data_IF_949187033012
#
_entry.id   IF_949187033012
#
_cell.length_a   1.000
_cell.length_b   1.000
_cell.length_c   1.000
_cell.angle_alpha   90.00
_cell.angle_beta   90.00
_cell.angle_gamma   90.00
#
_symmetry.space_group_name_H-M   'P 1'
#
loop_
_entity.id
_entity.type
_entity.pdbx_description
1 polymer ?
#
# COMPACT_ATOMS: atom_id res chain seq x y z
N UNK A 1 -79.84 3.57 -19.61
CA UNK A 1 -79.46 4.98 -20.34
C UNK A 1 -78.51 6.11 -19.92
N UNK A 2 -77.62 5.72 -19.20
CA UNK A 2 -76.02 5.99 -19.68
C UNK A 2 -76.04 7.67 -19.58
N UNK A 3 -75.54 8.11 -18.57
CA UNK A 3 -74.52 9.00 -18.99
C UNK A 3 -73.64 9.09 -17.80
N UNK A 4 -72.67 8.89 -18.54
CA UNK A 4 -71.19 8.02 -17.29
C UNK A 4 -70.20 9.81 -17.70
N UNK A 5 -69.99 9.57 -16.00
CA UNK A 5 -68.80 10.54 -16.23
C UNK A 5 -67.84 11.51 -16.66
N UNK A 6 -67.25 12.64 -16.12
CA UNK A 6 -65.94 13.56 -16.48
C UNK A 6 -65.48 13.95 -15.28
N UNK A 7 -64.73 13.17 -15.06
CA UNK A 7 -63.31 13.30 -14.00
C UNK A 7 -62.33 13.78 -14.41
N UNK A 8 -62.10 15.58 -14.94
CA UNK A 8 -61.05 15.93 -15.24
C UNK A 8 -60.01 15.53 -14.33
N UNK A 9 -59.25 14.80 -15.46
CA UNK A 9 -57.50 14.65 -14.76
C UNK A 9 -56.86 15.73 -15.68
N UNK A 10 -56.41 16.37 -14.46
CA UNK A 10 -55.26 17.50 -14.49
C UNK A 10 -54.22 16.94 -14.73
N UNK A 11 -53.69 16.34 -16.26
CA UNK A 11 -52.16 15.73 -16.78
C UNK A 11 -51.45 16.67 -16.00
N UNK A 12 -50.45 16.88 -15.15
CA UNK A 12 -49.51 17.68 -14.74
C UNK A 12 -48.56 17.41 -16.13
N UNK A 13 -47.95 18.04 -16.93
CA UNK A 13 -47.18 17.81 -17.73
C UNK A 13 -45.99 18.38 -17.37
N UNK A 14 -45.39 16.91 -17.07
CA UNK A 14 -44.05 17.39 -16.70
C UNK A 14 -43.01 17.15 -17.77
N UNK A 15 -42.64 18.34 -18.12
CA UNK A 15 -41.75 19.09 -19.21
C UNK A 15 -40.27 18.09 -18.67
N UNK A 16 -39.68 16.68 -19.53
CA UNK A 16 -38.80 16.49 -19.92
C UNK A 16 -37.73 17.58 -19.94
N UNK A 17 -36.79 18.06 -18.83
CA UNK A 17 -35.61 18.49 -19.28
C UNK A 17 -34.67 17.70 -20.26
N UNK A 18 -34.05 18.72 -21.52
CA UNK A 18 -33.36 17.75 -21.91
C UNK A 18 -32.25 17.13 -21.14
N UNK A 19 -32.08 15.93 -21.37
CA UNK A 19 -30.73 15.20 -20.78
C UNK A 19 -29.41 16.11 -21.36
N UNK A 20 -28.71 16.52 -20.13
CA UNK A 20 -27.57 17.37 -20.88
C UNK A 20 -26.62 15.80 -20.93
N UNK A 21 -26.11 15.91 -21.89
CA UNK A 21 -25.18 15.19 -22.40
C UNK A 21 -24.17 14.96 -21.38
N UNK A 22 -23.44 13.80 -20.65
CA UNK A 22 -22.74 13.55 -19.43
C UNK A 22 -21.28 13.72 -20.29
N UNK A 23 -20.52 14.15 -19.85
CA UNK A 23 -19.27 14.55 -20.72
C UNK A 23 -18.71 13.16 -20.53
N UNK A 24 -18.30 12.17 -21.77
CA UNK A 24 -17.27 10.99 -21.66
C UNK A 24 -16.08 10.98 -21.08
N UNK A 25 -16.07 10.71 -19.99
CA UNK A 25 -14.47 10.64 -19.40
C UNK A 25 -13.62 10.47 -19.96
N UNK A 26 -12.82 10.98 -20.30
CA UNK A 26 -11.19 10.52 -20.66
C UNK A 26 -10.28 9.58 -20.03
N UNK A 27 -10.22 8.56 -20.75
CA UNK A 27 -9.85 7.17 -19.72
C UNK A 27 -8.30 7.25 -19.94
N UNK A 28 -7.73 6.77 -18.71
CA UNK A 28 -6.05 7.13 -18.34
C UNK A 28 -5.59 5.17 -18.19
N UNK A 29 -4.42 5.39 -18.76
CA UNK A 29 -3.59 3.71 -18.86
C UNK A 29 -3.04 3.68 -18.20
N UNK A 30 -3.36 3.28 -17.06
CA UNK A 30 -2.35 2.83 -16.15
C UNK A 30 -1.21 1.41 -16.07
N UNK A 31 -0.34 1.43 -15.48
CA UNK A 31 0.78 0.22 -15.37
C UNK A 31 0.85 0.17 -13.99
N UNK A 32 0.62 -1.19 -13.58
CA UNK A 32 1.19 -1.88 -12.02
C UNK A 32 2.48 -2.88 -12.36
N UNK A 33 3.62 -2.05 -11.70
CA UNK A 33 4.58 -3.40 -11.55
C UNK A 33 4.19 -4.07 -10.38
N UNK A 34 4.90 -5.16 -10.05
CA UNK A 34 4.91 -5.60 -9.36
C UNK A 34 6.03 -6.64 -9.36
N UNK A 35 7.13 -6.61 -8.72
CA UNK A 35 8.82 -7.96 -8.98
C UNK A 35 7.93 -9.24 -8.63
N UNK A 36 8.89 -10.13 -8.96
CA UNK A 36 8.63 -11.40 -8.79
C UNK A 36 8.92 -11.73 -7.07
N UNK A 37 7.96 -11.51 -6.14
CA UNK A 37 8.22 -11.49 -4.68
C UNK A 37 8.26 -13.62 -4.43
N UNK A 38 8.53 -14.02 -4.75
CA UNK A 38 8.81 -15.87 -5.37
C UNK A 38 9.79 -15.73 -3.82
N UNK A 39 10.67 -15.38 -3.65
CA UNK A 39 12.03 -15.62 -2.42
C UNK A 39 11.49 -15.09 -1.66
N UNK A 40 10.85 -14.27 -1.13
CA UNK A 40 10.13 -13.28 -0.07
C UNK A 40 8.72 -14.07 0.16
N UNK A 41 8.01 -14.19 -0.54
CA UNK A 41 7.13 -15.34 0.00
C UNK A 41 7.19 -16.46 0.43
N UNK A 42 8.24 -17.37 -0.32
CA UNK A 42 9.10 -18.37 0.25
C UNK A 42 9.44 -18.27 1.13
N UNK A 43 10.18 -17.31 1.76
CA UNK A 43 10.71 -16.72 2.96
C UNK A 43 9.22 -16.62 3.99
N UNK A 44 8.02 -16.05 3.57
CA UNK A 44 7.07 -15.60 4.16
C UNK A 44 6.39 -17.25 4.91
N UNK A 45 6.86 -18.12 4.43
CA UNK A 45 6.45 -19.56 4.50
C UNK A 45 6.51 -20.16 5.77
N UNK A 46 7.98 -19.49 5.93
CA UNK A 46 8.40 -19.96 7.91
C UNK A 46 7.74 -19.37 9.08
N UNK A 47 6.76 -18.69 8.27
CA UNK A 47 6.01 -18.17 9.63
C UNK A 47 4.66 -19.12 9.81
N UNK A 48 4.81 -20.17 10.51
CA UNK A 48 3.58 -21.17 10.58
C UNK A 48 2.98 -20.35 11.63
N UNK A 49 1.91 -21.43 11.51
CA UNK A 49 0.59 -20.82 12.65
C UNK A 49 1.00 -20.60 14.07
N UNK A 50 2.24 -21.69 14.75
CA UNK A 50 2.66 -21.47 16.23
C UNK A 50 3.62 -19.89 16.56
N UNK A 51 4.24 -19.42 14.96
CA UNK A 51 4.54 -18.22 15.02
C UNK A 51 3.87 -17.45 14.75
N UNK A 52 2.89 -17.20 13.83
CA UNK A 52 2.13 -16.28 13.20
C UNK A 52 1.56 -14.94 14.28
N UNK A 53 1.05 -15.41 15.37
CA UNK A 53 0.73 -14.67 16.12
C UNK A 53 1.49 -14.02 16.89
N UNK A 54 2.75 -14.41 17.20
CA UNK A 54 4.04 -13.48 17.60
C UNK A 54 4.14 -12.36 16.43
N UNK A 55 4.38 -13.12 14.94
CA UNK A 55 4.91 -12.15 14.07
C UNK A 55 3.44 -10.63 14.16
N UNK A 56 2.58 -11.06 13.85
CA UNK A 56 1.06 -10.31 13.74
C UNK A 56 0.99 -9.10 14.57
N UNK A 57 1.38 -9.79 16.10
CA UNK A 57 1.47 -8.81 17.05
C UNK A 57 2.25 -7.96 17.08
N UNK A 58 4.07 -8.18 16.57
CA UNK A 58 4.80 -7.12 16.68
C UNK A 58 4.78 -6.28 15.28
N UNK A 59 3.92 -6.80 13.58
CA UNK A 59 4.61 -6.19 13.03
C UNK A 59 3.13 -5.85 12.25
N UNK A 60 2.07 -6.27 12.59
CA UNK A 60 0.69 -6.30 12.01
C UNK A 60 0.73 -7.78 10.91
N UNK A 61 -0.42 -7.89 10.10
CA UNK A 61 -0.73 -8.69 9.54
C UNK A 61 -0.19 -8.61 7.89
N UNK A 62 0.77 -7.87 8.14
CA UNK A 62 1.90 -7.22 6.45
C UNK A 62 1.90 -8.86 5.85
N UNK A 63 1.48 -9.69 6.89
CA UNK A 63 1.96 -11.65 5.82
C UNK A 63 0.79 -11.68 5.02
N UNK A 64 -0.36 -11.06 4.86
CA UNK A 64 -1.44 -11.65 4.24
C UNK A 64 -1.26 -10.55 3.09
N UNK A 65 -0.99 -9.41 3.12
CA UNK A 65 -0.57 -8.14 1.91
C UNK A 65 0.73 -8.44 1.50
N UNK A 66 1.62 -9.39 2.01
CA UNK A 66 2.36 -10.12 1.07
C UNK A 66 2.33 -11.00 -0.15
N UNK A 67 1.21 -11.91 0.76
CA UNK A 67 0.38 -13.03 0.24
C UNK A 67 -0.50 -12.26 -1.31
N UNK A 68 -1.11 -11.25 -1.13
CA UNK A 68 -2.49 -11.20 -1.80
C UNK A 68 -2.22 -11.20 -3.23
N UNK A 69 -2.90 -12.00 -3.82
CA UNK A 69 -3.05 -11.78 -5.50
C UNK A 69 -3.54 -10.71 -5.62
N UNK A 70 -3.00 -9.33 -6.76
CA UNK A 70 -3.50 -8.59 -7.12
C UNK A 70 -4.00 -8.50 -8.67
N UNK A 71 -5.09 -8.77 -8.45
CA UNK A 71 -5.72 -8.57 -9.92
C UNK A 71 -5.29 -6.83 -10.36
N UNK A 72 -5.04 -6.56 -11.50
CA UNK A 72 -5.16 -5.14 -11.99
C UNK A 72 -6.36 -4.13 -12.71
N UNK A 73 -7.32 -5.59 -12.86
CA UNK A 73 -8.10 -4.93 -13.34
C UNK A 73 -9.22 -3.76 -12.23
N UNK A 74 -9.17 -4.52 -11.29
CA UNK A 74 -10.27 -3.23 -10.43
C UNK A 74 -9.42 -1.93 -10.10
N UNK A 75 -8.28 -2.04 -9.90
CA UNK A 75 -7.29 -1.27 -9.73
C UNK A 75 -8.01 -0.38 -10.87
N UNK A 76 -7.23 -0.81 -12.28
CA UNK A 76 -7.53 -0.12 -13.20
C UNK A 76 -8.79 0.87 -13.50
N UNK A 77 -9.86 0.11 -12.84
CA UNK A 77 -11.47 0.50 -13.17
C UNK A 77 -11.18 1.98 -11.99
N UNK A 78 -11.21 1.74 -10.37
CA UNK A 78 -10.78 2.52 -9.74
C UNK A 78 -10.66 3.58 -10.07
N UNK A 79 -9.03 3.29 -10.39
CA UNK A 79 -8.09 4.80 -10.74
C UNK A 79 -9.09 5.73 -11.48
N UNK A 80 -10.05 4.79 -12.77
CA UNK A 80 -10.82 5.86 -13.36
C UNK A 80 -11.95 7.03 -12.80
N UNK A 81 -12.13 6.47 -11.59
CA UNK A 81 -13.10 7.48 -11.03
C UNK A 81 -11.77 8.63 -9.91
N UNK A 82 -10.72 8.74 -9.86
CA UNK A 82 -9.62 9.44 -9.26
C UNK A 82 -10.75 10.82 -9.60
N UNK A 83 -10.66 11.79 -8.27
CA UNK A 83 -11.17 12.92 -8.84
C UNK A 83 -9.87 13.67 -8.01
N UNK A 84 -8.79 14.67 -8.85
CA UNK A 84 -7.85 15.59 -8.28
C UNK A 84 -8.43 16.63 -7.56
N UNK A 85 -9.18 17.33 -7.65
CA UNK A 85 -9.65 17.95 -7.15
C UNK A 85 -9.69 18.38 -5.84
N UNK A 86 -11.08 16.90 -5.59
CA UNK A 86 -11.43 16.67 -3.93
C UNK A 86 -10.27 15.47 -3.68
N UNK A 87 -9.39 14.67 -4.38
CA UNK A 87 -8.36 13.99 -3.94
C UNK A 87 -9.10 12.15 -3.46
N UNK A 88 -10.05 12.29 -4.02
CA UNK A 88 -10.99 10.85 -3.62
C UNK A 88 -11.22 10.29 -4.82
N UNK A 89 -11.77 9.12 -5.13
CA UNK A 89 -12.91 8.43 -5.85
C UNK A 89 -14.27 8.79 -6.02
N UNK A 90 -14.59 9.87 -7.14
CA UNK A 90 -15.64 10.22 -6.95
C UNK A 90 -16.86 9.34 -8.50
N UNK A 91 -17.78 8.64 -7.80
CA UNK A 91 -18.95 7.98 -8.36
C UNK A 91 -20.35 9.00 -9.00
N UNK A 92 -21.21 8.56 -9.42
CA UNK A 92 -22.51 9.42 -9.45
C UNK A 92 -23.18 9.84 -8.16
N UNK A 93 -23.28 8.96 -7.41
CA UNK A 93 -24.31 9.21 -5.82
C UNK A 93 -23.09 8.94 -4.81
N UNK A 94 -21.83 9.19 -5.11
CA UNK A 94 -20.97 8.89 -3.70
C UNK A 94 -19.88 9.20 -3.77
N UNK A 95 -18.53 9.19 -2.78
CA UNK A 95 -17.27 9.28 -2.94
C UNK A 95 -16.82 8.45 -1.84
N UNK A 96 -15.73 7.74 -2.34
CA UNK A 96 -14.96 6.45 -1.86
C UNK A 96 -13.80 7.37 -1.60
N UNK A 97 -12.71 7.06 -0.78
CA UNK A 97 -11.81 8.06 0.21
C UNK A 97 -11.28 6.57 1.24
N UNK A 98 -10.14 6.04 0.74
CA UNK A 98 -9.18 5.24 1.56
C UNK A 98 -8.86 5.88 3.13
N UNK A 99 -9.58 5.57 4.36
CA UNK A 99 -8.87 6.25 5.88
C UNK A 99 -7.79 5.43 6.39
N UNK A 100 -7.48 6.40 7.50
CA UNK A 100 -6.14 5.71 8.08
C UNK A 100 -7.09 4.27 9.41
N UNK A 101 -8.21 4.65 9.64
CA UNK A 101 -8.66 3.34 10.37
C UNK A 101 -8.93 2.03 9.27
N UNK A 102 -9.00 2.33 8.56
CA UNK A 102 -9.33 1.44 7.27
C UNK A 102 -8.14 0.60 6.96
N UNK A 103 -7.07 1.44 6.62
CA UNK A 103 -5.58 0.97 6.29
C UNK A 103 -5.34 0.36 7.58
N UNK A 104 -5.46 0.99 9.12
CA UNK A 104 -4.83 0.44 10.51
C UNK A 104 -5.32 -1.22 10.17
N UNK A 105 -6.93 -1.39 10.23
CA UNK A 105 -7.78 -2.32 10.34
C UNK A 105 -7.02 -3.78 9.15
N UNK A 106 -6.85 -3.14 7.82
CA UNK A 106 -6.13 -3.68 6.94
C UNK A 106 -4.83 -4.51 7.65
N UNK A 107 -4.39 -4.09 7.96
CA UNK A 107 -3.03 -3.83 8.30
C UNK A 107 -2.83 -4.92 9.81
N UNK A 108 -4.17 -4.44 10.47
CA UNK A 108 -3.73 -4.79 11.78
C UNK A 108 -2.55 -4.00 12.96
N UNK A 109 -2.38 -2.93 12.44
CA UNK A 109 -1.24 -1.53 13.28
C UNK A 109 -1.85 -0.72 13.58
N UNK A 110 -2.00 -0.14 14.79
CA UNK A 110 -2.81 0.87 15.44
C UNK A 110 -1.87 2.09 14.79
N UNK A 111 -2.77 3.05 14.52
CA UNK A 111 -2.34 4.62 14.41
C UNK A 111 -2.16 5.34 15.97
N UNK A 112 -1.06 5.21 16.01
CA UNK A 112 0.34 6.16 17.23
C UNK A 112 -0.28 7.26 16.88
N UNK A 113 -0.74 8.03 18.35
CA UNK A 113 -1.27 9.94 18.22
C UNK A 113 0.37 10.43 18.26
N UNK A 114 1.30 9.65 17.56
CA UNK A 114 2.46 10.35 17.15
C UNK A 114 2.47 11.36 16.22
N UNK A 115 3.76 11.69 15.59
CA UNK A 115 3.83 12.54 14.70
C UNK A 115 3.08 12.15 13.27
N UNK A 116 2.00 12.15 12.24
CA UNK A 116 1.86 11.31 11.31
C UNK A 116 2.42 11.18 10.27
N UNK A 117 3.78 11.78 10.24
CA UNK A 117 4.22 11.41 9.07
C UNK A 117 5.89 11.60 9.71
N UNK A 118 6.80 10.73 9.73
CA UNK A 118 8.03 10.01 10.22
C UNK A 118 8.47 10.93 8.80
N UNK A 119 9.39 12.20 9.63
CA UNK A 119 10.47 12.69 8.84
C UNK A 119 11.89 11.71 8.52
N UNK A 120 11.84 11.38 7.46
CA UNK A 120 12.88 10.14 7.48
C UNK A 120 14.06 10.69 7.56
N UNK A 121 15.08 10.72 8.66
CA UNK A 121 16.26 11.43 9.00
C UNK A 121 17.28 11.74 7.52
N UNK A 122 18.01 12.60 7.56
CA UNK A 122 18.87 12.69 6.21
C UNK A 122 20.26 11.90 6.42
N UNK A 123 20.58 12.24 7.69
CA UNK A 123 22.01 11.34 8.24
C UNK A 123 21.37 9.59 8.53
N UNK A 124 21.92 8.78 8.11
CA UNK A 124 21.93 7.54 8.31
C UNK A 124 22.70 7.13 9.91
N UNK A 125 21.85 6.87 11.13
CA UNK A 125 22.36 5.96 12.50
C UNK A 125 22.56 4.61 12.06
N UNK A 126 23.65 4.03 11.47
CA UNK A 126 24.19 2.53 11.71
C UNK A 126 23.34 1.77 12.83
N UNK A 127 23.62 2.28 14.39
CA UNK A 127 23.12 1.72 14.97
C UNK A 127 21.72 1.35 15.28
N UNK A 128 20.98 2.17 14.74
CA UNK A 128 19.20 2.29 14.57
C UNK A 128 18.56 0.94 13.77
N UNK A 129 19.84 1.28 12.43
CA UNK A 129 19.69 -0.06 11.15
C UNK A 129 19.82 -1.19 12.11
N UNK A 130 21.08 -1.34 12.66
CA UNK A 130 21.71 -2.79 12.81
C UNK A 130 20.61 -3.20 14.25
N UNK A 131 19.95 -2.55 15.09
CA UNK A 131 18.85 -2.90 15.89
C UNK A 131 18.16 -3.16 15.31
N UNK A 132 17.42 -2.25 14.98
CA UNK A 132 16.20 -2.88 13.65
C UNK A 132 15.91 -4.10 13.29
N UNK A 133 17.32 -4.41 12.48
CA UNK A 133 17.33 -5.57 11.55
C UNK A 133 17.72 -6.91 12.29
N UNK A 134 18.16 -6.54 13.96
CA UNK A 134 18.96 -8.02 14.74
C UNK A 134 20.43 -8.05 14.22
N UNK A 135 21.05 -6.62 13.49
CA UNK A 135 22.65 -7.39 12.62
C UNK A 135 23.36 -6.42 13.82
N UNK A 136 24.82 -6.79 12.97
CA UNK A 136 25.86 -5.91 13.16
C UNK A 136 26.38 -4.76 12.72
N UNK A 137 26.56 -3.72 12.94
CA UNK A 137 26.71 -2.62 12.44
C UNK A 137 27.98 -2.79 11.00
N UNK A 138 29.00 -3.59 11.35
CA UNK A 138 30.10 -3.14 10.52
C UNK A 138 29.26 -4.23 9.21
N UNK A 139 28.12 -5.16 9.59
CA UNK A 139 27.61 -5.70 8.56
C UNK A 139 26.49 -4.98 7.74
N UNK A 140 26.09 -4.31 8.57
CA UNK A 140 24.45 -3.40 8.06
C UNK A 140 25.40 -2.17 6.95
N UNK A 141 26.78 -1.85 7.39
CA UNK A 141 27.45 -0.41 6.67
C UNK A 141 27.85 -1.08 5.66
N UNK A 142 28.37 -2.33 5.68
CA UNK A 142 29.47 -3.22 4.63
C UNK A 142 28.37 -2.77 3.08
N UNK A 143 27.16 -3.56 3.42
CA UNK A 143 26.32 -3.28 2.91
C UNK A 143 25.27 -2.30 2.29
N UNK A 144 25.45 -1.83 3.12
CA UNK A 144 25.05 -0.37 2.78
C UNK A 144 24.85 0.18 1.52
N UNK A 145 23.95 0.25 0.41
CA UNK A 145 24.67 0.98 -1.24
C UNK A 145 23.90 1.95 -2.03
N UNK A 146 23.95 3.07 -2.77
CA UNK A 146 23.26 3.22 -3.07
C UNK A 146 22.72 2.57 -4.30
N UNK A 147 21.41 3.05 -4.72
CA UNK A 147 20.69 2.31 -6.26
C UNK A 147 19.73 3.72 -6.75
N UNK A 148 20.13 4.21 -7.87
CA UNK A 148 19.75 4.85 -8.14
C UNK A 148 20.32 6.63 -7.26
N UNK A 149 18.77 7.29 -7.01
CA UNK A 149 19.04 7.93 -6.03
C UNK A 149 18.82 7.77 -4.76
N UNK A 150 18.70 6.70 -3.95
CA UNK A 150 18.26 6.17 -2.98
C UNK A 150 19.15 5.36 -2.25
N UNK A 151 19.16 5.01 -1.03
CA UNK A 151 20.29 4.34 0.00
C UNK A 151 20.20 3.61 0.61
N UNK A 152 20.12 1.85 0.89
CA UNK A 152 19.71 0.89 1.41
C UNK A 152 20.33 -0.27 1.32
N UNK A 153 19.60 -0.92 1.28
CA UNK A 153 19.84 -2.75 1.55
C UNK A 153 19.51 -3.77 0.26
N UNK A 154 20.43 -4.43 -0.19
CA UNK A 154 20.08 -5.05 -1.38
C UNK A 154 19.05 -5.99 -1.15
N UNK A 155 17.92 -6.52 -1.86
CA UNK A 155 17.04 -7.62 -1.17
C UNK A 155 17.61 -8.98 -1.11
N UNK A 156 18.78 -9.45 -1.88
CA UNK A 156 19.41 -10.51 -2.01
C UNK A 156 19.97 -10.81 -0.92
N UNK A 157 20.63 -9.28 -0.13
CA UNK A 157 21.59 -9.28 1.26
C UNK A 157 20.38 -9.91 1.91
N UNK A 158 19.50 -8.99 2.40
CA UNK A 158 18.59 -9.51 2.81
C UNK A 158 17.81 -10.73 3.54
N UNK A 159 17.76 -11.45 2.14
CA UNK A 159 17.31 -13.20 1.58
C UNK A 159 17.99 -14.18 2.35
N UNK A 160 19.46 -13.70 2.22
CA UNK A 160 20.69 -14.54 2.62
C UNK A 160 19.90 -14.44 4.06
N UNK A 161 20.49 -13.36 4.99
CA UNK A 161 20.61 -13.08 6.57
C UNK A 161 19.50 -13.84 7.15
N UNK A 162 18.20 -13.48 6.66
CA UNK A 162 17.22 -13.93 7.11
C UNK A 162 16.96 -15.33 6.72
N UNK A 163 17.32 -15.93 5.71
CA UNK A 163 17.38 -17.95 5.54
C UNK A 163 18.58 -18.22 6.67
N UNK A 164 19.97 -17.39 6.81
CA UNK A 164 20.54 -18.23 7.42
C UNK A 164 19.71 -17.92 9.32
N UNK A 165 19.33 -17.15 9.33
CA UNK A 165 18.39 -16.80 10.92
C UNK A 165 17.33 -17.88 11.02
N UNK A 166 16.58 -17.98 9.62
CA UNK A 166 15.60 -19.41 9.84
C UNK A 166 15.78 -20.95 10.63
N UNK A 167 17.46 -20.78 9.59
CA UNK A 167 17.98 -21.96 9.87
C UNK A 167 18.62 -22.42 10.99
N UNK A 168 19.20 -21.32 11.76
CA UNK A 168 19.65 -21.27 13.41
C UNK A 168 18.36 -21.45 14.52
N UNK A 169 16.97 -21.25 13.28
CA UNK A 169 16.33 -21.31 14.39
C UNK A 169 15.74 -19.62 15.25
N UNK A 170 16.34 -18.98 14.57
CA UNK A 170 16.58 -17.68 15.61
C UNK A 170 15.48 -16.59 15.19
N UNK A 171 14.11 -17.29 15.40
CA UNK A 171 12.63 -16.83 15.10
C UNK A 171 12.56 -14.75 14.92
N UNK A 172 12.87 -14.20 16.22
CA UNK A 172 12.98 -13.34 16.59
C UNK A 172 13.60 -12.72 15.39
N UNK A 173 15.02 -12.64 14.97
CA UNK A 173 15.62 -11.99 14.43
C UNK A 173 15.20 -12.33 12.77
N UNK A 174 14.62 -13.14 12.47
CA UNK A 174 14.02 -13.73 10.96
C UNK A 174 12.79 -12.59 11.26
N UNK A 175 12.05 -12.55 11.87
CA UNK A 175 10.53 -11.78 11.76
C UNK A 175 11.07 -10.26 11.80
N UNK A 176 12.33 -9.95 12.02
CA UNK A 176 12.30 -8.71 12.00
C UNK A 176 13.01 -8.30 10.69
N UNK A 177 14.23 -9.27 9.99
CA UNK A 177 14.36 -8.58 8.69
C UNK A 177 13.30 -9.04 7.47
N UNK A 178 12.30 -10.06 7.76
CA UNK A 178 11.31 -10.58 7.07
C UNK A 178 10.33 -9.67 7.23
N UNK A 179 10.15 -8.47 8.17
CA UNK A 179 9.26 -7.66 8.32
C UNK A 179 10.10 -6.69 7.68
N UNK A 180 10.75 -6.21 7.66
CA UNK A 180 11.59 -5.18 7.19
C UNK A 180 11.91 -5.19 5.50
N UNK A 181 12.10 -5.91 5.06
CA UNK A 181 11.64 -6.52 3.54
C UNK A 181 10.59 -6.50 2.83
N UNK A 182 9.17 -6.88 3.92
CA UNK A 182 7.98 -6.62 3.33
C UNK A 182 7.56 -4.87 3.62
N UNK A 183 8.38 -4.24 4.61
CA UNK A 183 8.43 -2.61 4.33
C UNK A 183 8.60 -2.55 3.24
N UNK A 184 9.94 -2.19 2.97
CA UNK A 184 10.81 -1.92 1.28
C UNK A 184 10.08 -2.53 0.25
N UNK A 185 9.70 -3.84 0.25
CA UNK A 185 9.18 -4.01 -1.18
C UNK A 185 8.01 -3.90 -1.80
N UNK A 186 6.67 -4.42 -0.40
CA UNK A 186 5.56 -4.40 -0.94
C UNK A 186 5.10 -3.22 -0.37
N UNK A 187 5.72 -2.85 0.78
CA UNK A 187 4.49 -1.43 1.80
C UNK A 187 5.29 -0.16 0.96
N UNK A 188 6.56 0.08 0.68
CA UNK A 188 6.93 1.44 0.40
C UNK A 188 8.15 0.80 -0.64
N UNK A 189 7.52 0.24 -2.02
CA UNK A 189 8.17 -0.08 -3.20
C UNK A 189 9.11 1.22 -3.28
N UNK A 190 10.32 1.31 -3.76
CA UNK A 190 10.74 2.12 -4.49
C UNK A 190 12.02 2.12 -5.55
N UNK A 191 12.57 1.04 -5.36
CA UNK A 191 13.61 0.23 -6.34
C UNK A 191 13.39 -1.30 -6.47
N UNK A 192 13.96 -1.73 -7.69
CA UNK A 192 13.77 -3.00 -7.81
C UNK A 192 14.59 -3.69 -6.98
N UNK A 193 14.26 -4.83 -6.17
CA UNK A 193 15.34 -5.63 -5.72
C UNK A 193 16.01 -4.67 -4.34
N UNK A 194 15.14 -3.54 -3.39
CA UNK A 194 16.19 -2.82 -2.94
C UNK A 194 15.40 -2.31 -1.51
N UNK A 195 15.49 -2.61 -0.64
CA UNK A 195 14.97 -1.79 0.80
C UNK A 195 15.74 -0.52 1.35
N UNK A 196 14.93 0.51 1.08
CA UNK A 196 16.24 1.84 0.78
C UNK A 196 15.50 2.60 2.31
N UNK A 197 16.23 3.46 2.75
CA UNK A 197 16.40 4.44 3.91
C UNK A 197 15.40 4.48 4.83
N UNK A 198 14.06 5.10 3.44
CA UNK A 198 12.63 5.64 3.68
C UNK A 198 11.85 4.36 4.96
N UNK A 199 11.75 3.20 3.85
CA UNK A 199 11.26 2.16 3.96
C UNK A 199 11.91 1.47 5.63
N UNK A 200 12.73 1.56 5.90
CA UNK A 200 13.84 1.17 6.99
C UNK A 200 13.20 1.70 8.50
N UNK A 201 13.38 3.59 7.68
CA UNK A 201 13.18 4.85 8.65
C UNK A 201 11.91 4.42 9.02
N UNK A 202 10.68 4.34 8.54
CA UNK A 202 9.10 3.93 8.86
C UNK A 202 9.09 2.97 9.48
N UNK A 203 10.32 1.38 9.38
CA UNK A 203 9.90 0.20 9.83
C UNK A 203 10.11 0.62 11.84
N UNK A 204 11.29 1.30 11.72
CA UNK A 204 11.90 1.90 12.74
C UNK A 204 10.81 2.51 13.69
N UNK A 205 10.09 3.74 13.12
CA UNK A 205 9.01 4.61 13.21
C UNK A 205 7.78 3.65 13.68
N UNK A 206 6.93 2.38 13.40
CA UNK A 206 5.98 1.57 13.71
C UNK A 206 4.81 2.30 13.44
N UNK A 207 4.62 3.26 12.59
CA UNK A 207 3.73 3.66 12.19
C UNK A 207 3.36 4.09 11.14
N UNK A 208 3.62 2.91 9.84
CA UNK A 208 3.50 2.79 9.08
C UNK A 208 2.50 3.81 8.19
N UNK A 209 1.07 3.44 8.88
CA UNK A 209 -0.50 3.74 8.33
C UNK A 209 -0.70 5.29 8.02
N UNK A 210 -0.58 6.05 8.43
CA UNK A 210 -0.15 7.29 7.32
C UNK A 210 0.69 7.48 6.38
N UNK A 211 1.51 7.15 6.22
CA UNK A 211 2.76 7.12 5.43
C UNK A 211 2.34 6.38 4.06
N UNK A 212 1.71 5.29 4.30
CA UNK A 212 0.85 4.32 3.15
C UNK A 212 0.14 5.08 2.95
N UNK A 213 -1.14 5.63 3.57
CA UNK A 213 -2.57 6.95 2.88
C UNK A 213 -2.01 7.17 1.98
N UNK A 214 -0.74 8.60 2.22
CA UNK A 214 -0.19 9.93 1.92
C UNK A 214 0.63 9.16 0.80
N UNK A 215 1.06 7.99 0.50
CA UNK A 215 1.74 7.29 -0.95
C UNK A 215 1.20 6.76 -1.63
N UNK A 216 -0.46 6.04 -1.35
CA UNK A 216 -0.99 5.69 -2.14
C UNK A 216 -1.71 6.97 -3.01
N UNK A 217 -2.10 8.22 -1.73
CA UNK A 217 -2.73 9.23 -3.22
C UNK A 217 -1.67 10.02 -3.68
N UNK A 218 -0.22 10.22 -3.39
CA UNK A 218 0.91 10.57 -4.23
C UNK A 218 0.95 9.98 -5.42
N UNK A 219 0.57 8.84 -5.54
CA UNK A 219 1.63 7.96 -6.39
C UNK A 219 -0.02 7.93 -7.74
N UNK A 220 -1.22 7.77 -6.78
CA UNK A 220 -2.34 8.36 -7.77
C UNK A 220 -2.39 9.42 -8.50
N UNK A 221 -2.20 10.23 -7.44
CA UNK A 221 -2.77 11.75 -8.04
C UNK A 221 -1.09 12.32 -8.99
N UNK A 222 0.18 11.94 -8.69
CA UNK A 222 1.17 12.33 -9.66
C UNK A 222 0.94 11.60 -11.15
N UNK A 223 0.27 10.46 -11.16
CA UNK A 223 -0.59 10.24 -12.63
C UNK A 223 -1.39 10.48 -13.03
N UNK A 224 -2.17 11.26 -12.49
CA UNK A 224 -3.70 11.38 -13.08
C UNK A 224 -3.54 12.37 -14.19
N UNK A 225 -4.28 12.31 -14.94
CA UNK A 225 -4.11 12.60 -16.71
C UNK A 225 -2.95 12.71 -17.32
N UNK A 226 -1.66 11.82 -16.70
CA UNK A 226 -0.73 11.10 -17.66
C UNK A 226 -0.47 9.48 -17.61
N UNK A 227 -0.96 9.19 -17.10
CA UNK A 227 -1.06 7.68 -16.89
C UNK A 227 0.30 7.20 -16.28
N UNK A 228 0.42 5.79 -16.83
CA UNK A 228 2.06 5.46 -16.31
C UNK A 228 2.18 4.57 -15.14
N UNK A 229 3.11 3.73 -14.74
CA UNK A 229 3.29 3.44 -13.41
C UNK A 229 2.52 3.66 -12.15
N UNK A 230 2.38 3.39 -11.42
CA UNK A 230 1.62 3.35 -10.08
C UNK A 230 2.32 2.43 -9.19
N UNK A 231 3.06 3.39 -8.43
CA UNK A 231 4.17 3.04 -7.65
C UNK A 231 4.11 2.99 -5.96
N UNK A 232 3.15 1.92 -5.18
CA UNK A 232 2.85 2.89 -4.06
C UNK A 232 2.60 0.73 -3.59
N UNK A 233 1.57 1.12 -2.35
CA UNK A 233 1.27 -1.00 -1.90
C UNK A 233 0.38 -1.18 -2.61
N UNK A 234 0.17 -1.52 -3.95
CA UNK A 234 -0.73 -2.46 -4.64
C UNK A 234 -1.52 -3.03 -3.90
N UNK A 235 -1.22 -4.12 -3.10
CA UNK A 235 -1.91 -5.51 -2.21
C UNK A 235 -3.14 -4.33 -1.55
N UNK A 236 -2.24 -3.53 -0.77
CA UNK A 236 -3.30 -2.37 0.58
C UNK A 236 -4.12 -2.29 -0.26
N UNK A 237 -4.10 -1.12 -1.45
CA UNK A 237 -5.19 -0.37 -2.18
C UNK A 237 -6.12 -1.82 -2.61
N UNK A 238 -5.54 -3.02 -3.39
CA UNK A 238 -6.39 -3.90 -3.87
C UNK A 238 -7.83 -4.30 -2.81
N UNK A 239 -6.90 -4.60 -1.26
CA UNK A 239 -8.05 -5.05 -0.60
C UNK A 239 -8.88 -4.35 0.24
N UNK A 240 -8.78 -2.73 -0.34
CA UNK A 240 -9.48 -2.08 0.45
C UNK A 240 -10.86 -1.55 -0.67
N UNK A 241 -10.13 -1.43 -2.28
CA UNK A 241 -11.11 -1.61 -3.21
C UNK A 241 -12.43 -2.50 -3.25
#
# INVERSE_FOLDING_TARGET
MHIISQVHSRACLLIEMATVPEPKRKTCSYSFHREPLTPLVELGSFVTDDRLKNFVGQYGDILTVLKTVVDPVPLQTLLQFYDPELRCFTFQDYQLAPTLEEYSILLSIPIQHQTPFLDVPKEVDFRLIARALRMNVKEVGENWKPCGEVVGLPLKFLLRVARDEAEKGNWEVFHAQLATMIYGIVLFPSMPNFVDHAAISIFIGRNPVPTLLADTYYAIHSRHGKGGAIRCCLPLLFKWD
#
